data_IF_035468344399
#
_entry.id   IF_035468344399
#
_cell.length_a   1.000
_cell.length_b   1.000
_cell.length_c   1.000
_cell.angle_alpha   90.00
_cell.angle_beta   90.00
_cell.angle_gamma   90.00
#
_symmetry.space_group_name_H-M   'P 1'
#
loop_
_entity.id
_entity.type
_entity.pdbx_description
1 polymer ?
#
# COMPACT_ATOMS: atom_id res chain seq x y z
N UNK A 1 -9.18 -19.46 -2.70
CA UNK A 1 -9.21 -18.30 -1.22
C UNK A 1 -7.68 -17.31 -2.10
N UNK A 2 -8.11 -15.94 -2.01
CA UNK A 2 -6.62 -15.13 -2.98
C UNK A 2 -7.12 -13.81 -2.17
N UNK A 3 -5.47 -12.95 -1.89
CA UNK A 3 -6.26 -11.72 -1.50
C UNK A 3 -6.82 -10.90 -2.34
N UNK A 4 -7.17 -9.97 -1.58
CA UNK A 4 -7.62 -8.67 -2.31
C UNK A 4 -6.98 -7.81 -3.44
N UNK A 5 -7.25 -7.90 -4.61
CA UNK A 5 -6.24 -6.70 -5.16
C UNK A 5 -5.99 -5.77 -5.08
N UNK A 6 -4.71 -5.37 -5.25
CA UNK A 6 -3.93 -4.16 -4.66
C UNK A 6 -4.30 -3.30 -5.33
N UNK A 7 -5.11 -2.03 -4.70
CA UNK A 7 -5.11 0.00 -5.15
C UNK A 7 -4.43 0.37 -4.68
N UNK A 8 -4.11 1.58 -5.38
CA UNK A 8 -3.07 2.63 -5.28
C UNK A 8 -3.67 3.92 -5.33
N UNK A 9 -4.23 4.35 -4.45
CA UNK A 9 -4.94 5.95 -4.94
C UNK A 9 -3.87 6.98 -5.05
N UNK A 10 -3.78 7.58 -5.70
CA UNK A 10 -2.75 9.13 -6.07
C UNK A 10 -3.51 10.00 -5.25
N UNK A 11 -3.34 10.58 -4.22
CA UNK A 11 -3.68 11.69 -3.70
C UNK A 11 -2.75 13.29 -4.27
N UNK A 12 -2.32 12.74 -4.73
CA UNK A 12 -1.32 14.27 -5.78
C UNK A 12 -1.44 14.85 -6.83
N UNK A 13 -1.29 15.94 -7.29
CA UNK A 13 -1.66 16.53 -8.40
C UNK A 13 -1.03 16.15 -9.84
N UNK A 14 -0.30 15.17 -9.27
CA UNK A 14 0.76 14.89 -10.70
C UNK A 14 0.45 13.43 -10.79
N UNK A 15 1.30 12.95 -12.00
CA UNK A 15 0.90 11.75 -12.58
C UNK A 15 2.12 11.23 -11.81
N UNK A 16 1.58 9.53 -11.32
CA UNK A 16 2.64 8.82 -10.70
C UNK A 16 2.78 7.52 -11.27
N UNK A 17 3.70 6.90 -11.26
CA UNK A 17 3.89 5.40 -11.96
C UNK A 17 5.25 4.37 -11.22
N UNK A 18 5.00 3.35 -11.06
CA UNK A 18 5.64 2.45 -10.06
C UNK A 18 5.39 1.64 -10.29
N UNK A 19 6.08 0.25 -9.31
CA UNK A 19 6.11 -0.79 -9.39
C UNK A 19 5.55 -1.40 -8.10
N UNK A 20 4.67 -2.62 -8.11
CA UNK A 20 3.86 -3.37 -6.83
C UNK A 20 5.27 -4.43 -7.18
N UNK A 21 5.79 -5.33 -5.94
CA UNK A 21 6.45 -6.18 -5.63
C UNK A 21 5.91 -7.39 -5.30
N UNK A 22 5.94 -8.66 -5.47
CA UNK A 22 5.78 -9.44 -4.68
C UNK A 22 6.40 -10.25 -3.86
N UNK A 23 5.74 -11.23 -2.83
CA UNK A 23 6.98 -11.76 -2.15
C UNK A 23 6.62 -13.54 -3.11
N UNK A 24 7.75 -14.01 -3.53
CA UNK A 24 8.27 -15.20 -4.33
C UNK A 24 8.75 -15.13 -5.79
N UNK A 25 9.26 -15.75 -6.19
CA UNK A 25 9.63 -15.78 -8.16
C UNK A 25 8.24 -16.30 -9.19
N UNK A 26 7.26 -17.39 -8.66
CA UNK A 26 6.18 -17.62 -8.65
C UNK A 26 4.98 -16.15 -8.87
N UNK A 27 5.15 -15.45 -8.56
CA UNK A 27 4.34 -14.12 -8.71
C UNK A 27 4.95 -12.87 -9.30
N UNK A 28 3.85 -12.78 -10.33
CA UNK A 28 4.02 -11.79 -11.08
C UNK A 28 3.67 -10.38 -10.50
N UNK A 29 4.88 -9.37 -10.63
CA UNK A 29 4.74 -8.00 -10.44
C UNK A 29 4.08 -7.09 -11.46
N UNK A 30 3.76 -5.88 -10.77
CA UNK A 30 3.05 -5.09 -11.51
C UNK A 30 3.34 -4.13 -11.64
N UNK A 31 3.53 -3.47 -12.90
CA UNK A 31 3.66 -1.61 -13.27
C UNK A 31 2.43 -0.86 -13.16
N UNK A 32 2.46 0.15 -12.60
CA UNK A 32 1.56 0.64 -12.52
C UNK A 32 1.40 2.34 -12.97
N UNK A 33 0.69 2.94 -13.97
CA UNK A 33 0.65 4.51 -13.69
C UNK A 33 -0.74 4.86 -13.63
N UNK A 34 -0.77 6.06 -12.13
CA UNK A 34 -1.92 6.32 -11.88
C UNK A 34 -2.16 8.23 -12.42
N UNK A 35 -3.57 8.69 -12.72
CA UNK A 35 -3.49 9.70 -12.86
C UNK A 35 -3.45 10.53 -11.84
N UNK A 36 -3.66 11.72 -11.68
CA UNK A 36 -3.63 12.64 -10.50
C UNK A 36 -5.28 12.15 -9.97
N UNK A 37 -5.60 12.25 -8.20
CA UNK A 37 -6.61 11.95 -7.98
C UNK A 37 -7.09 10.74 -8.25
N UNK A 38 -6.90 9.80 -9.02
CA UNK A 38 -7.36 8.54 -9.22
C UNK A 38 -6.84 7.40 -8.59
N UNK A 39 -6.93 6.61 -8.90
CA UNK A 39 -6.55 4.63 -7.85
C UNK A 39 -6.48 4.30 -9.02
N UNK A 40 -5.68 3.72 -8.88
CA UNK A 40 -5.06 1.94 -10.31
C UNK A 40 -4.99 0.88 -9.27
N UNK A 41 -6.14 -0.06 -10.00
CA UNK A 41 -6.57 -1.42 -9.46
C UNK A 41 -5.24 -2.23 -10.08
N UNK A 42 -4.54 -3.38 -9.64
CA UNK A 42 -4.14 -4.57 -10.09
C UNK A 42 -5.13 -5.61 -10.72
N UNK A 43 -4.67 -5.88 -12.05
CA UNK A 43 -5.83 -7.07 -12.45
C UNK A 43 -5.84 -8.46 -12.25
N UNK A 44 -4.32 -8.75 -11.37
CA UNK A 44 -4.27 -10.07 -10.28
C UNK A 44 -3.68 -9.72 -9.22
N UNK A 45 -3.74 -10.65 -8.29
CA UNK A 45 -2.75 -10.95 -7.12
C UNK A 45 -2.79 -12.38 -6.42
N UNK A 46 -3.76 -13.37 -6.88
CA UNK A 46 -3.66 -14.15 -6.00
C UNK A 46 -3.38 -14.53 -4.71
N UNK A 47 -2.68 -15.75 -4.18
CA UNK A 47 -1.68 -15.53 -2.72
C UNK A 47 -0.52 -15.03 -2.99
N UNK A 48 -0.43 -13.95 -3.32
CA UNK A 48 0.49 -13.39 -3.09
C UNK A 48 0.81 -12.18 -2.37
N UNK A 49 2.13 -12.41 -1.21
CA UNK A 49 2.20 -11.39 -0.49
C UNK A 49 2.89 -10.26 -1.18
N UNK A 50 2.04 -9.14 -0.50
CA UNK A 50 2.76 -7.72 -1.04
C UNK A 50 4.10 -7.67 -0.51
N UNK A 51 5.14 -7.05 -1.07
CA UNK A 51 6.76 -6.53 -0.14
C UNK A 51 7.05 -5.33 -0.78
N UNK A 52 6.68 -4.82 -1.89
CA UNK A 52 6.95 -3.56 -2.19
C UNK A 52 6.26 -2.67 -2.88
N UNK A 53 6.38 -1.38 -2.44
CA UNK A 53 5.44 -0.45 -3.74
C UNK A 53 6.28 0.59 -3.84
N UNK A 54 6.63 0.79 -4.99
CA UNK A 54 7.30 2.12 -5.43
C UNK A 54 6.62 3.31 -5.67
N UNK A 55 6.93 4.26 -6.17
CA UNK A 55 6.09 5.72 -6.81
C UNK A 55 7.57 6.71 -7.00
N UNK A 56 7.35 6.89 -8.54
CA UNK A 56 7.33 8.19 -9.02
C UNK A 56 6.53 9.27 -9.46
N UNK A 57 6.42 10.21 -8.98
CA UNK A 57 6.06 11.63 -9.50
C UNK A 57 6.57 12.08 -10.33
N UNK A 58 5.44 12.72 -11.59
CA UNK A 58 5.90 13.51 -12.32
C UNK A 58 5.67 14.72 -12.49
N UNK A 59 6.66 15.52 -11.49
CA UNK A 59 6.29 16.58 -11.34
C UNK A 59 6.87 17.60 -12.90
N UNK A 60 6.35 19.34 -12.52
CA UNK A 60 7.10 19.85 -14.12
C UNK A 60 8.44 20.42 -13.72
N UNK A 61 9.02 19.91 -12.31
CA UNK A 61 10.31 20.66 -12.21
C UNK A 61 11.21 19.29 -11.91
N UNK A 62 10.57 17.84 -12.47
CA UNK A 62 11.27 17.03 -12.82
C UNK A 62 10.92 15.64 -12.31
N UNK A 63 11.18 14.61 -12.30
CA UNK A 63 10.85 13.12 -11.52
C UNK A 63 11.11 13.13 -10.29
N UNK A 64 9.93 12.66 -9.13
CA UNK A 64 10.69 12.58 -7.43
C UNK A 64 10.13 11.25 -7.57
N UNK A 65 11.61 10.55 -6.79
CA UNK A 65 11.09 9.58 -5.96
C UNK A 65 10.15 9.48 -4.95
N UNK A 66 9.28 9.00 -4.68
CA UNK A 66 8.25 8.86 -3.49
C UNK A 66 8.97 8.06 -2.41
N UNK A 67 8.90 8.02 -1.36
CA UNK A 67 9.64 7.04 -0.06
C UNK A 67 8.71 5.66 -0.56
N UNK A 68 9.11 4.36 -0.82
CA UNK A 68 8.41 3.69 -0.72
C UNK A 68 7.78 2.90 0.24
N UNK A 69 6.66 2.17 -0.12
CA UNK A 69 6.13 1.35 1.25
C UNK A 69 7.03 0.14 0.74
N UNK A 70 7.41 -0.34 1.94
CA UNK A 70 8.29 -1.63 2.15
C UNK A 70 7.36 -2.76 3.27
N UNK A 71 7.73 -3.92 3.24
CA UNK A 71 7.24 -4.89 4.50
C UNK A 71 7.76 -6.44 3.78
N UNK A 72 7.90 -7.44 5.50
CA UNK A 72 8.71 -8.98 4.67
C UNK A 72 7.12 -9.33 4.23
N UNK A 73 6.01 -8.94 3.66
CA UNK A 73 5.09 -9.77 2.64
C UNK A 73 3.80 -9.36 3.77
N UNK A 74 2.50 -8.35 3.19
CA UNK A 74 1.30 -8.58 3.34
C UNK A 74 0.69 -8.73 2.62
N UNK A 75 -0.66 -9.18 3.55
CA UNK A 75 -1.70 -9.43 2.97
C UNK A 75 -3.17 -7.49 2.51
N UNK A 76 -2.35 -6.88 2.92
CA UNK A 76 -3.00 -5.62 3.07
C UNK A 76 -3.23 -4.83 1.41
N UNK A 77 -4.04 -4.30 0.87
CA UNK A 77 -4.49 -4.26 -0.48
C UNK A 77 -4.43 -3.01 -0.72
N UNK A 78 -4.85 -1.69 0.36
CA UNK A 78 -5.22 -0.64 0.56
C UNK A 78 -4.11 0.42 0.44
N UNK A 79 -3.64 0.71 -0.46
CA UNK A 79 -2.30 2.23 -0.44
C UNK A 79 -2.74 3.50 -1.57
N UNK A 80 -2.27 4.73 -0.69
CA UNK A 80 -2.14 5.65 -1.08
C UNK A 80 -0.62 6.50 -1.23
N UNK A 81 -0.56 7.12 -2.52
CA UNK A 81 0.80 8.01 -2.55
C UNK A 81 -0.09 9.48 -2.33
N UNK A 82 0.73 10.27 -1.40
CA UNK A 82 0.39 11.34 -0.54
C UNK A 82 1.84 11.81 -1.11
N UNK A 83 1.64 13.56 -0.72
CA UNK A 83 2.69 14.72 -0.72
C UNK A 83 2.52 15.06 0.77
N UNK A 84 3.86 14.64 1.05
CA UNK A 84 4.51 14.85 2.70
C UNK A 84 5.17 16.32 3.19
N UNK A 85 5.44 16.92 1.88
CA UNK A 85 6.12 18.14 1.50
C UNK A 85 6.18 18.84 0.27
N UNK A 86 7.06 19.77 0.02
CA UNK A 86 6.88 20.78 -0.89
C UNK A 86 7.91 19.56 -2.00
N UNK A 87 8.04 19.09 -1.74
CA UNK A 87 9.21 18.49 -2.84
C UNK A 87 9.15 16.73 -2.56
N UNK A 88 8.59 16.19 -1.27
CA UNK A 88 8.47 15.21 -0.81
C UNK A 88 7.00 14.23 -1.01
N UNK A 89 7.39 12.89 -1.41
CA UNK A 89 6.32 12.25 -1.01
C UNK A 89 6.36 10.97 -0.71
N UNK A 90 5.47 10.12 -0.46
CA UNK A 90 5.08 8.49 -0.30
C UNK A 90 4.19 7.79 -0.21
N UNK A 91 4.63 6.89 -0.26
CA UNK A 91 3.81 6.20 -0.50
C UNK A 91 3.43 5.09 1.27
N UNK A 92 1.91 5.20 1.52
CA UNK A 92 1.22 4.65 3.03
C UNK A 92 0.07 3.32 2.51
N UNK A 93 0.08 2.84 3.50
CA UNK A 93 -1.20 1.92 3.76
C UNK A 93 -2.53 2.68 3.89
N UNK A 94 -3.67 2.32 3.23
CA UNK A 94 -5.02 3.37 3.87
C UNK A 94 -5.31 2.02 5.08
N UNK A 95 -5.68 2.41 6.25
CA UNK A 95 -6.23 2.25 7.37
C UNK A 95 -7.93 2.41 7.28
N UNK A 96 -8.60 1.69 6.95
CA UNK A 96 -10.00 1.43 7.28
C UNK A 96 -10.17 1.02 8.90
N UNK A 97 -10.47 1.62 9.72
CA UNK A 97 -11.38 1.25 10.81
C UNK A 97 -11.78 -0.09 10.85
N UNK A 98 -12.81 -0.06 9.94
CA UNK A 98 -13.68 -1.16 9.82
C UNK A 98 -13.38 -2.66 8.94
N UNK A 99 -11.85 -2.53 8.70
CA UNK A 99 -11.73 -3.89 7.98
C UNK A 99 -10.51 -4.54 9.08
N UNK A 100 -10.22 -3.23 9.86
CA UNK A 100 -9.54 -3.77 10.50
C UNK A 100 -9.58 -4.66 12.15
N UNK A 101 -11.04 -4.36 12.35
CA UNK A 101 -11.95 -4.66 13.61
C UNK A 101 -12.49 -6.34 13.44
N UNK A 102 -12.76 -6.21 11.63
CA UNK A 102 -13.15 -7.79 11.38
C UNK A 102 -12.14 -8.53 11.31
N UNK A 103 -10.59 -8.36 11.44
CA UNK A 103 -9.51 -9.06 11.86
C UNK A 103 -9.44 -9.75 13.35
N UNK A 104 -9.67 -8.63 14.22
CA UNK A 104 -9.88 -8.82 15.60
C UNK A 104 -10.36 -10.32 16.21
N UNK A 105 -9.78 -11.46 16.26
CA UNK A 105 -10.53 -12.65 17.15
C UNK A 105 -11.45 -11.75 18.50
N UNK A 106 -12.73 -12.03 18.68
CA UNK A 106 -13.14 -11.41 20.11
C UNK A 106 -12.65 -12.16 21.04
N UNK A 107 -11.64 -12.54 21.37
CA UNK A 107 -10.84 -12.94 22.66
C UNK A 107 -9.48 -12.51 22.62
N UNK A 108 -9.32 -11.33 23.02
CA UNK A 108 -8.61 -10.35 24.01
C UNK A 108 -9.05 -10.22 25.26
N UNK A 109 -9.33 -10.91 25.99
CA UNK A 109 -9.30 -10.56 27.53
C UNK A 109 -7.90 -10.54 27.80
N UNK A 110 -7.81 -9.03 28.09
CA UNK A 110 -6.54 -8.54 28.64
C UNK A 110 -6.26 -9.26 30.35
N UNK A 111 -5.29 -10.27 30.67
CA UNK A 111 -5.50 -10.56 32.25
C UNK A 111 -4.40 -9.61 32.68
N UNK A 112 -5.36 -8.59 33.21
CA UNK A 112 -4.96 -7.58 33.96
C UNK A 112 -4.23 -8.19 35.29
N UNK A 113 -2.98 -7.68 35.93
CA UNK A 113 -2.21 -8.54 36.61
C UNK A 113 -2.96 -7.75 38.36
N UNK A 114 -2.87 -8.51 39.04
CA UNK A 114 -2.69 -8.19 40.60
C UNK A 114 -1.86 -9.13 40.89
N UNK A 115 -0.83 -9.49 42.00
CA UNK A 115 -0.04 -9.65 42.38
C UNK A 115 -0.53 -9.02 43.87
N UNK A 116 -0.77 -10.12 44.51
CA UNK A 116 -0.86 -9.71 46.38
C UNK A 116 -0.64 -11.29 46.99
#
# INVERSE_FOLDING_TARGET
MSYPLVKITNSTNFVVSGKVSYMSIFCSDDNYTVSPNTTWEASSRGVCLLTEITATVKTPNGNIVATPYTSSGTSYSNFAILQTGPTSFAVTRIVNMVEDVALVPEDHAEPTTQQK
#
